data_IF_324420170140
#
_entry.id   IF_324420170140
#
_cell.length_a   1.000
_cell.length_b   1.000
_cell.length_c   1.000
_cell.angle_alpha   90.00
_cell.angle_beta   90.00
_cell.angle_gamma   90.00
#
_symmetry.space_group_name_H-M   'P 1'
#
loop_
_entity.id
_entity.type
_entity.pdbx_description
1 polymer ?
#
# COMPACT_ATOMS: atom_id res chain seq x y z
N UNK A 1 -3.29 3.85 -41.41
CA UNK A 1 -3.52 4.14 -39.89
C UNK A 1 -2.15 3.95 -39.46
N UNK A 2 -1.59 5.42 -38.83
CA UNK A 2 0.01 4.90 -38.21
C UNK A 2 0.18 4.39 -37.04
N UNK A 3 0.72 3.31 -36.80
CA UNK A 3 0.62 2.79 -35.29
C UNK A 3 2.16 3.55 -34.45
N UNK A 4 2.22 3.91 -33.62
CA UNK A 4 3.96 3.98 -33.08
C UNK A 4 3.81 3.78 -31.53
N UNK A 5 5.20 2.93 -31.16
CA UNK A 5 5.38 2.75 -30.00
C UNK A 5 6.51 3.14 -29.52
N UNK A 6 6.39 3.51 -28.10
CA UNK A 6 7.25 3.60 -27.18
C UNK A 6 7.96 3.13 -25.99
N UNK A 7 8.72 3.41 -25.58
CA UNK A 7 9.10 2.02 -24.43
C UNK A 7 8.32 3.05 -23.22
N UNK A 8 7.94 2.18 -22.00
CA UNK A 8 7.40 2.38 -21.08
C UNK A 8 8.64 1.84 -19.61
N UNK A 9 8.52 3.46 -18.68
CA UNK A 9 9.24 3.05 -17.57
C UNK A 9 8.12 2.31 -16.68
N UNK A 10 9.09 1.19 -16.53
CA UNK A 10 8.14 -0.13 -15.21
C UNK A 10 8.38 0.21 -13.72
N UNK A 11 7.84 0.45 -13.17
CA UNK A 11 8.25 0.67 -11.52
C UNK A 11 7.76 -0.79 -10.97
N UNK A 12 9.07 -1.59 -9.63
CA UNK A 12 8.37 -2.29 -9.04
C UNK A 12 7.79 -2.28 -7.83
N UNK A 13 7.18 -2.59 -6.85
CA UNK A 13 6.99 -2.21 -5.97
C UNK A 13 6.01 -3.05 -5.04
N UNK A 14 5.91 -4.01 -3.89
CA UNK A 14 5.08 -4.52 -3.00
C UNK A 14 4.74 -5.80 -3.93
N UNK A 15 5.68 -6.28 -4.71
CA UNK A 15 5.68 -7.55 -5.78
C UNK A 15 4.75 -7.90 -6.91
N UNK A 16 4.79 -6.28 -7.18
CA UNK A 16 3.67 -6.47 -8.61
C UNK A 16 4.55 -5.09 -9.71
N UNK A 17 4.14 -5.29 -10.47
CA UNK A 17 4.66 -3.79 -11.53
C UNK A 17 3.96 -2.55 -11.49
N UNK A 18 3.91 -1.78 -11.50
CA UNK A 18 3.45 -0.29 -12.23
C UNK A 18 3.75 0.46 -12.91
N UNK A 19 3.01 1.42 -13.77
CA UNK A 19 3.59 2.49 -14.63
C UNK A 19 3.22 3.65 -13.51
N UNK A 20 3.46 3.77 -12.41
CA UNK A 20 3.57 5.10 -11.79
C UNK A 20 4.71 4.88 -10.67
N UNK A 21 5.31 5.82 -10.09
CA UNK A 21 5.80 5.53 -9.11
C UNK A 21 5.49 5.67 -7.82
N UNK A 22 4.28 5.89 -7.99
CA UNK A 22 3.38 6.46 -6.56
C UNK A 22 2.74 5.07 -6.26
N UNK A 23 1.99 4.88 -7.37
CA UNK A 23 1.44 3.45 -7.05
C UNK A 23 2.44 1.96 -6.73
N UNK A 24 3.77 2.11 -7.47
CA UNK A 24 4.81 0.97 -6.81
C UNK A 24 4.93 1.28 -5.51
N UNK A 25 5.24 2.53 -4.84
CA UNK A 25 5.55 3.36 -3.46
C UNK A 25 4.38 2.93 -2.80
N UNK A 26 3.20 3.03 -2.81
CA UNK A 26 2.10 2.68 -2.09
C UNK A 26 1.97 1.41 -2.11
N UNK A 27 2.27 0.36 -3.28
CA UNK A 27 2.41 -1.10 -3.33
C UNK A 27 3.02 -1.47 -1.74
N UNK A 28 4.22 -0.66 -1.84
CA UNK A 28 5.24 -1.26 -1.03
C UNK A 28 4.85 -0.80 0.63
N UNK A 29 4.52 0.30 0.97
CA UNK A 29 3.63 1.05 2.22
C UNK A 29 2.68 -0.03 2.78
N UNK A 30 1.70 -0.12 1.80
CA UNK A 30 0.57 -1.47 1.95
C UNK A 30 1.25 -2.70 2.19
N UNK A 31 2.79 -3.30 1.84
CA UNK A 31 3.14 -4.23 2.28
C UNK A 31 3.73 -4.51 3.49
N UNK A 32 4.30 -3.34 3.90
CA UNK A 32 4.66 -3.06 5.17
C UNK A 32 3.48 -2.66 6.03
N UNK A 33 2.62 -2.28 6.23
CA UNK A 33 1.72 -2.15 7.33
C UNK A 33 1.03 -3.28 6.86
N UNK A 34 0.74 -4.57 6.21
CA UNK A 34 -0.01 -5.62 5.89
C UNK A 34 1.04 -7.05 7.28
N UNK A 35 2.50 -6.43 7.13
CA UNK A 35 3.69 -7.18 7.86
C UNK A 35 2.97 -6.64 9.25
N UNK A 36 2.80 -5.56 9.91
CA UNK A 36 2.50 -5.14 11.29
C UNK A 36 0.90 -5.17 11.77
N UNK A 37 0.30 -5.84 10.82
CA UNK A 37 -1.77 -5.79 11.08
C UNK A 37 -2.03 -6.91 11.73
N UNK A 38 -2.39 -6.72 12.92
CA UNK A 38 -2.68 -7.04 13.90
C UNK A 38 -4.43 -7.06 14.46
N UNK A 39 -5.15 -7.38 13.01
CA UNK A 39 -6.38 -7.00 12.80
C UNK A 39 -6.78 -8.74 13.33
N UNK A 40 -8.06 -8.41 14.36
CA UNK A 40 -8.40 -9.84 15.09
C UNK A 40 -9.87 -10.53 14.64
N UNK A 41 -10.05 -11.43 14.56
CA UNK A 41 -11.54 -11.52 14.36
C UNK A 41 -12.24 -12.30 15.83
N UNK A 42 -13.47 -11.20 16.27
CA UNK A 42 -13.84 -11.22 17.59
C UNK A 42 -15.24 -12.43 17.30
N UNK A 43 -15.33 -13.80 17.38
CA UNK A 43 -16.09 -14.50 17.77
C UNK A 43 -17.03 -14.36 18.62
N UNK A 44 -18.33 -13.46 18.73
CA UNK A 44 -19.10 -13.57 20.26
C UNK A 44 -19.86 -14.80 20.55
N UNK A 45 -20.32 -15.65 19.72
CA UNK A 45 -20.93 -16.76 19.69
C UNK A 45 -22.40 -16.73 19.93
N UNK A 46 -23.33 -17.37 19.07
CA UNK A 46 -24.61 -17.63 19.50
C UNK A 46 -24.89 -16.59 18.48
N UNK A 47 -25.92 -16.42 18.65
CA UNK A 47 -26.85 -15.56 17.42
C UNK A 47 -26.77 -14.19 17.47
N UNK A 48 -25.46 -13.88 18.18
CA UNK A 48 -24.74 -11.99 18.22
C UNK A 48 -23.78 -12.20 16.76
N UNK A 49 -23.59 -13.16 16.41
CA UNK A 49 -22.15 -13.21 15.23
C UNK A 49 -21.15 -12.94 15.78
N UNK A 50 -20.19 -12.57 14.63
CA UNK A 50 -18.95 -11.99 15.00
C UNK A 50 -18.57 -11.09 14.40
N UNK A 51 -16.88 -10.13 14.68
CA UNK A 51 -16.49 -9.33 13.89
C UNK A 51 -15.62 -8.84 13.76
N UNK A 52 -14.80 -7.92 12.71
CA UNK A 52 -13.33 -8.25 12.51
C UNK A 52 -13.34 -6.58 13.42
N UNK A 53 -12.33 -6.89 14.35
CA UNK A 53 -11.58 -5.59 14.83
C UNK A 53 -10.51 -5.21 14.39
N UNK A 54 -10.53 -4.20 13.77
CA UNK A 54 -9.76 -3.45 13.02
C UNK A 54 -8.46 -2.70 13.62
N UNK A 55 -6.95 -3.00 13.27
CA UNK A 55 -6.17 -2.73 13.94
C UNK A 55 -5.58 -1.67 13.50
N UNK A 56 -4.81 -0.62 14.64
CA UNK A 56 -4.30 0.53 14.86
C UNK A 56 -3.62 0.99 13.20
N UNK A 57 -3.60 -0.01 12.22
CA UNK A 57 -2.77 0.31 11.00
C UNK A 57 -4.26 -0.13 9.77
N UNK A 58 -5.04 -0.40 10.08
CA UNK A 58 -6.33 -0.44 9.36
C UNK A 58 -7.28 0.62 9.57
N UNK A 59 -7.48 1.37 10.82
CA UNK A 59 -7.98 2.09 11.01
C UNK A 59 -8.32 3.47 10.56
N UNK A 60 -9.32 3.99 9.22
CA UNK A 60 -9.54 4.28 7.79
C UNK A 60 -8.75 5.79 8.01
N UNK A 61 -8.46 6.57 9.07
CA UNK A 61 -8.16 8.05 9.25
C UNK A 61 -6.70 7.64 8.89
N UNK A 62 -5.94 6.88 10.45
CA UNK A 62 -4.81 6.56 10.48
C UNK A 62 -4.34 6.53 9.76
N UNK A 63 -4.51 5.12 8.81
CA UNK A 63 -4.35 4.45 7.51
C UNK A 63 -3.75 5.67 6.88
N UNK A 64 -4.62 6.42 6.26
CA UNK A 64 -4.78 7.53 5.14
C UNK A 64 -3.62 8.27 5.23
N UNK A 65 -3.19 8.52 6.98
CA UNK A 65 -1.84 9.24 7.14
C UNK A 65 -0.90 9.00 6.60
N UNK A 66 -1.05 7.60 7.20
CA UNK A 66 0.39 6.68 7.21
C UNK A 66 0.82 5.98 5.77
N UNK A 67 -0.33 6.03 5.07
CA UNK A 67 -0.07 5.71 3.81
C UNK A 67 0.80 6.87 3.05
N UNK A 68 0.09 7.99 3.41
CA UNK A 68 0.43 9.32 2.73
C UNK A 68 1.82 9.38 3.00
N UNK A 69 2.02 9.36 4.36
CA UNK A 69 3.78 9.37 4.78
C UNK A 69 4.82 8.73 4.11
N UNK A 70 4.05 7.20 4.36
CA UNK A 70 4.90 6.68 3.68
C UNK A 70 5.61 6.35 2.63
N UNK A 71 4.21 6.38 1.84
CA UNK A 71 4.86 6.19 0.13
C UNK A 71 5.16 7.82 -0.35
N UNK A 72 5.27 9.06 0.54
CA UNK A 72 6.27 10.49 0.17
C UNK A 72 7.12 9.95 0.89
N UNK A 73 7.75 9.33 1.38
CA UNK A 73 9.12 8.75 2.38
C UNK A 73 9.66 8.48 1.57
N UNK A 74 9.20 6.98 0.78
CA UNK A 74 9.78 6.00 -0.61
C UNK A 74 9.90 6.62 -2.20
N UNK A 75 9.35 7.63 -2.02
CA UNK A 75 9.29 8.07 -3.77
C UNK A 75 10.15 9.20 -3.21
N UNK A 76 10.69 9.93 -1.86
CA UNK A 76 11.96 10.96 -1.93
C UNK A 76 13.14 9.85 -1.72
N UNK A 77 12.95 8.91 -1.15
CA UNK A 77 14.08 7.87 -1.02
C UNK A 77 14.44 7.69 -2.91
N UNK A 78 13.46 7.26 -3.72
CA UNK A 78 13.96 6.77 -4.92
C UNK A 78 14.81 7.90 -5.43
N UNK A 79 13.78 9.07 -5.25
CA UNK A 79 14.32 10.31 -5.97
C UNK A 79 15.72 10.54 -5.86
N UNK A 80 16.29 10.17 -4.53
CA UNK A 80 17.43 10.39 -4.15
C UNK A 80 19.21 9.45 -4.66
N UNK A 81 17.97 8.23 -4.84
CA UNK A 81 18.83 7.42 -5.67
C UNK A 81 19.62 7.76 -7.02
N UNK A 82 18.37 8.18 -7.52
CA UNK A 82 18.83 8.67 -8.82
C UNK A 82 19.62 9.78 -9.40
N UNK A 83 20.12 10.71 -8.36
CA UNK A 83 20.91 11.41 -8.69
C UNK A 83 22.19 10.95 -8.59
#
# INVERSE_FOLDING_TARGET
MAVTTSQAVIYKGGGRRYLTLRSACAAEARALLKTRCDCEYMDYGGSIGGEWLTCWYHEDERNAVLMRRLTGGYMRRFRSTQK
#
